data_IF_356582121562
#
_entry.id   IF_356582121562
#
_cell.length_a   1.000
_cell.length_b   1.000
_cell.length_c   1.000
_cell.angle_alpha   90.00
_cell.angle_beta   90.00
_cell.angle_gamma   90.00
#
_symmetry.space_group_name_H-M   'P 1'
#
loop_
_entity.id
_entity.type
_entity.pdbx_description
1 polymer ?
#
# COMPACT_ATOMS: atom_id res chain seq x y z
N UNK A 1 8.77 -27.10 -55.82
CA UNK A 1 9.23 -25.68 -55.27
C UNK A 1 9.48 -25.64 -53.70
N UNK A 2 10.20 -24.63 -53.35
CA UNK A 2 11.10 -24.72 -52.18
C UNK A 2 10.18 -24.13 -50.54
N UNK A 3 10.62 -24.39 -49.41
CA UNK A 3 9.87 -24.02 -48.10
C UNK A 3 10.56 -22.36 -48.19
N UNK A 4 9.97 -21.18 -48.23
CA UNK A 4 10.63 -20.05 -47.84
C UNK A 4 10.22 -19.70 -45.89
N UNK A 5 11.23 -19.23 -45.67
CA UNK A 5 11.12 -19.05 -44.36
C UNK A 5 11.28 -17.67 -43.62
N UNK A 6 10.41 -17.11 -42.95
CA UNK A 6 10.27 -16.04 -42.20
C UNK A 6 9.77 -16.35 -40.75
N UNK A 7 10.79 -16.19 -39.65
CA UNK A 7 11.04 -15.16 -39.10
C UNK A 7 10.05 -14.10 -38.34
N UNK A 8 10.09 -14.31 -37.10
CA UNK A 8 9.42 -13.08 -35.97
C UNK A 8 8.09 -12.52 -36.28
N UNK A 9 7.77 -12.83 -35.20
CA UNK A 9 6.66 -12.88 -34.25
C UNK A 9 6.69 -11.87 -33.43
N UNK A 10 6.47 -10.80 -33.42
CA UNK A 10 6.15 -9.68 -32.20
C UNK A 10 5.19 -9.72 -31.18
N UNK A 11 5.49 -10.37 -30.04
CA UNK A 11 4.42 -10.62 -29.43
C UNK A 11 3.42 -9.63 -28.83
N UNK A 12 2.44 -9.86 -29.34
CA UNK A 12 1.11 -9.63 -29.20
C UNK A 12 0.35 -9.62 -27.82
N UNK A 13 0.07 -8.77 -27.12
CA UNK A 13 -0.77 -8.71 -26.27
C UNK A 13 -1.87 -8.81 -26.78
N UNK A 14 -2.46 -9.96 -26.44
CA UNK A 14 -3.60 -10.25 -26.49
C UNK A 14 -4.50 -9.69 -25.66
N UNK A 15 -5.55 -8.64 -25.95
CA UNK A 15 -6.74 -8.14 -25.03
C UNK A 15 -7.73 -9.15 -25.67
N UNK A 16 -7.90 -10.05 -24.61
CA UNK A 16 -9.36 -11.20 -25.74
C UNK A 16 -10.31 -10.51 -24.49
N UNK A 17 -10.89 -9.32 -25.31
CA UNK A 17 -12.24 -8.91 -24.47
C UNK A 17 -13.83 -9.96 -24.71
N UNK A 18 -13.60 -10.54 -23.59
CA UNK A 18 -14.57 -11.57 -23.80
C UNK A 18 -15.99 -10.73 -23.03
N UNK A 19 -16.79 -10.36 -23.73
CA UNK A 19 -17.99 -9.28 -23.80
C UNK A 19 -18.66 -10.97 -23.14
N UNK A 20 -18.98 -11.30 -21.73
CA UNK A 20 -19.83 -11.69 -20.81
C UNK A 20 -20.65 -11.37 -19.36
N UNK A 21 -21.46 -10.90 -19.11
CA UNK A 21 -22.08 -10.63 -18.39
C UNK A 21 -21.27 -10.55 -17.10
N UNK A 22 -21.45 -9.49 -16.21
CA UNK A 22 -21.23 -9.11 -14.53
C UNK A 22 -20.22 -9.62 -13.97
N UNK A 23 -18.90 -9.49 -14.91
CA UNK A 23 -17.84 -9.78 -13.93
C UNK A 23 -17.24 -9.05 -12.77
N UNK A 24 -16.98 -9.29 -11.85
CA UNK A 24 -16.70 -9.33 -10.64
C UNK A 24 -15.44 -8.68 -11.03
N UNK A 25 -15.17 -7.14 -11.00
CA UNK A 25 -13.58 -6.99 -10.89
C UNK A 25 -12.47 -6.99 -9.40
N UNK A 26 -12.02 -7.80 -9.53
CA UNK A 26 -10.97 -7.86 -8.48
C UNK A 26 -10.19 -7.01 -8.34
N UNK A 27 -10.04 -5.99 -7.51
CA UNK A 27 -8.43 -5.33 -7.90
C UNK A 27 -7.42 -5.90 -7.02
N UNK A 28 -6.21 -6.40 -7.13
CA UNK A 28 -5.20 -6.87 -6.66
C UNK A 28 -3.79 -5.77 -6.61
N UNK A 29 -3.50 -6.03 -5.90
CA UNK A 29 -1.85 -5.48 -5.65
C UNK A 29 -0.96 -6.74 -5.84
N UNK A 30 0.06 -6.52 -6.97
CA UNK A 30 1.14 -7.32 -7.37
C UNK A 30 2.18 -7.24 -6.18
N UNK A 31 2.70 -7.99 -5.75
CA UNK A 31 3.81 -8.10 -4.44
C UNK A 31 5.23 -9.11 -5.17
N UNK A 32 6.05 -8.71 -5.09
CA UNK A 32 7.39 -9.79 -5.67
C UNK A 32 7.99 -10.30 -4.05
N UNK A 33 8.29 -10.97 -3.75
CA UNK A 33 8.51 -11.70 -2.51
C UNK A 33 10.23 -12.45 -3.47
N UNK A 34 11.46 -11.68 -3.17
CA UNK A 34 12.38 -12.58 -3.65
C UNK A 34 13.69 -11.61 -3.28
N UNK A 35 14.30 -12.09 -3.21
CA UNK A 35 16.63 -11.11 -3.05
C UNK A 35 17.31 -11.44 -4.28
N UNK A 36 16.60 -11.91 -5.30
CA UNK A 36 16.85 -12.31 -7.10
C UNK A 36 18.51 -13.34 -6.76
N UNK A 37 18.56 -14.22 -5.34
CA UNK A 37 19.42 -14.60 -5.09
C UNK A 37 19.19 -16.66 -5.22
N UNK A 38 17.70 -16.81 -5.46
CA UNK A 38 17.22 -17.63 -5.48
C UNK A 38 16.89 -18.54 -7.29
N UNK A 39 16.69 -19.31 -7.78
CA UNK A 39 16.62 -19.70 -8.72
C UNK A 39 15.62 -20.80 -8.64
N UNK A 40 14.06 -21.25 -10.09
CA UNK A 40 13.20 -22.39 -9.69
C UNK A 40 13.49 -23.08 -10.76
N UNK A 41 13.37 -24.50 -10.26
CA UNK A 41 13.28 -25.55 -11.51
C UNK A 41 12.19 -25.70 -12.10
N UNK A 42 11.21 -25.63 -13.09
CA UNK A 42 10.23 -25.64 -13.85
C UNK A 42 10.48 -26.17 -14.59
N UNK A 43 10.31 -27.91 -14.45
CA UNK A 43 10.35 -29.22 -14.99
C UNK A 43 11.98 -28.92 -15.60
N UNK A 44 11.86 -29.09 -16.98
CA UNK A 44 13.55 -28.90 -17.44
C UNK A 44 13.97 -27.09 -18.05
N UNK A 45 13.17 -26.44 -17.21
CA UNK A 45 13.59 -25.06 -17.30
C UNK A 45 14.09 -24.31 -15.78
N UNK A 46 14.61 -24.09 -15.98
CA UNK A 46 15.47 -22.96 -14.94
C UNK A 46 14.83 -21.41 -15.03
N UNK A 47 14.33 -21.07 -14.16
CA UNK A 47 14.04 -19.42 -13.94
C UNK A 47 15.23 -18.97 -12.97
N UNK A 48 15.71 -18.24 -13.54
CA UNK A 48 16.74 -17.53 -13.12
C UNK A 48 17.15 -16.66 -11.68
N UNK A 49 15.32 -16.15 -11.55
CA UNK A 49 14.71 -14.83 -10.72
C UNK A 49 15.04 -15.57 -9.28
N UNK A 50 14.08 -16.32 -9.46
CA UNK A 50 14.07 -17.07 -8.07
C UNK A 50 12.76 -16.40 -7.51
N UNK A 51 12.45 -15.43 -7.33
CA UNK A 51 11.40 -14.54 -7.16
C UNK A 51 9.91 -14.59 -7.31
N UNK A 52 8.98 -14.38 -6.25
CA UNK A 52 7.70 -14.96 -6.49
C UNK A 52 6.81 -14.08 -6.62
N UNK A 53 5.92 -14.45 -7.81
CA UNK A 53 4.68 -12.69 -7.83
C UNK A 53 3.70 -13.27 -7.42
N UNK A 54 3.05 -12.48 -6.21
CA UNK A 54 2.16 -12.95 -5.62
C UNK A 54 0.58 -11.71 -5.96
N UNK A 55 -0.55 -11.96 -6.16
CA UNK A 55 -1.87 -11.39 -6.20
C UNK A 55 -2.52 -11.14 -5.16
N UNK A 56 -2.21 -10.24 -4.46
CA UNK A 56 -3.41 -10.08 -3.02
C UNK A 56 -4.43 -9.59 -3.29
N UNK A 57 -5.54 -9.50 -2.89
CA UNK A 57 -6.50 -8.76 -3.11
C UNK A 57 -6.85 -7.35 -2.19
N UNK A 58 -7.58 -6.57 -2.95
CA UNK A 58 -7.02 -5.26 -2.65
C UNK A 58 -8.41 -4.69 -2.40
N UNK A 59 -8.88 -3.89 -1.46
CA UNK A 59 -10.02 -3.01 -1.80
C UNK A 59 -10.06 -2.07 -2.36
N UNK A 60 -10.78 -2.15 -3.53
CA UNK A 60 -10.70 -0.75 -4.46
C UNK A 60 -11.07 0.61 -3.67
N UNK A 61 -11.95 0.64 -2.60
CA UNK A 61 -11.78 1.76 -2.06
C UNK A 61 -10.03 2.54 -2.25
N UNK A 62 -9.30 1.91 -1.12
CA UNK A 62 -7.47 2.53 -1.06
C UNK A 62 -7.40 2.99 -2.53
N UNK A 63 -7.72 3.03 -3.42
CA UNK A 63 -7.28 3.51 -5.02
C UNK A 63 -8.49 4.98 -5.50
N UNK A 64 -9.49 4.67 -4.50
CA UNK A 64 -10.61 5.79 -4.66
C UNK A 64 -9.92 6.85 -3.83
N UNK A 65 -9.49 6.50 -2.49
CA UNK A 65 -9.42 7.52 -1.56
C UNK A 65 -8.70 8.53 -1.60
N UNK A 66 -8.18 8.78 -2.03
CA UNK A 66 -7.24 10.04 -2.66
C UNK A 66 -7.55 10.94 -4.05
N UNK A 67 -8.66 10.30 -4.99
CA UNK A 67 -9.14 11.07 -5.70
C UNK A 67 -10.12 11.57 -4.73
N UNK A 68 -11.26 10.66 -3.98
CA UNK A 68 -12.15 11.52 -3.20
C UNK A 68 -11.95 12.53 -2.26
N UNK A 69 -10.24 12.12 -1.89
CA UNK A 69 -10.15 13.78 -0.77
C UNK A 69 -9.43 15.01 -1.48
N UNK A 70 -9.24 14.43 -3.16
CA UNK A 70 -8.97 15.79 -3.60
C UNK A 70 -10.27 16.88 -4.29
N UNK A 71 -11.17 15.76 -4.48
CA UNK A 71 -12.05 16.23 -5.08
C UNK A 71 -13.63 16.41 -4.81
N UNK A 72 -13.97 15.75 -3.52
CA UNK A 72 -14.74 15.81 -2.86
C UNK A 72 -14.58 17.00 -1.80
N UNK A 73 -13.87 17.84 -1.29
CA UNK A 73 -13.71 18.63 -0.32
C UNK A 73 -14.42 19.58 -0.27
N UNK A 74 -14.67 20.03 -1.65
CA UNK A 74 -15.70 21.18 -2.05
C UNK A 74 -17.42 21.35 -2.49
N UNK A 75 -17.17 19.92 -3.44
CA UNK A 75 -18.29 19.69 -3.76
C UNK A 75 -18.88 18.03 -3.68
N UNK A 76 -20.41 17.33 -3.43
CA UNK A 76 -20.39 16.31 -3.94
C UNK A 76 -20.30 15.98 -5.02
N UNK A 77 -19.58 15.03 -5.78
CA UNK A 77 -19.51 14.25 -7.15
C UNK A 77 -20.21 13.15 -7.29
N UNK A 78 -19.74 12.94 -8.62
CA UNK A 78 -20.98 11.31 -9.41
C UNK A 78 -18.90 10.62 -9.32
N UNK A 79 -19.46 9.28 -9.36
CA UNK A 79 -18.50 8.23 -9.46
C UNK A 79 -17.29 8.65 -10.56
N UNK A 80 -17.93 9.02 -12.02
CA UNK A 80 -17.21 8.92 -12.56
C UNK A 80 -16.36 9.97 -12.80
N UNK A 81 -16.46 11.09 -12.44
CA UNK A 81 -16.03 12.67 -12.18
C UNK A 81 -15.18 12.41 -11.00
N UNK A 82 -15.39 11.37 -9.97
CA UNK A 82 -14.04 11.28 -8.94
C UNK A 82 -13.21 10.26 -9.34
N UNK A 83 -13.06 9.19 -10.11
CA UNK A 83 -12.67 8.46 -10.76
C UNK A 83 -11.56 8.96 -12.39
N UNK A 84 -12.19 10.14 -12.66
CA UNK A 84 -11.80 10.65 -13.85
C UNK A 84 -10.30 11.40 -13.48
N UNK A 85 -9.11 10.46 -13.84
CA UNK A 85 -7.47 11.20 -13.51
C UNK A 85 -7.03 10.90 -14.95
N UNK A 86 -6.24 11.91 -15.27
CA UNK A 86 -5.88 11.93 -16.97
C UNK A 86 -4.31 10.70 -16.70
N UNK A 87 -3.71 10.78 -15.36
CA UNK A 87 -2.68 9.97 -15.32
C UNK A 87 -2.72 8.68 -15.61
N UNK A 88 -4.29 8.16 -15.03
CA UNK A 88 -4.38 6.89 -14.80
C UNK A 88 -5.93 6.34 -15.22
N UNK A 89 -6.20 6.31 -16.59
CA UNK A 89 -7.33 6.79 -17.61
C UNK A 89 -8.26 5.57 -17.36
N UNK A 90 -7.75 4.15 -16.82
CA UNK A 90 -7.93 2.85 -16.31
C UNK A 90 -8.98 2.98 -14.99
N UNK A 91 -8.57 4.18 -14.53
CA UNK A 91 -9.34 3.97 -12.98
C UNK A 91 -10.59 4.31 -13.22
N UNK A 92 -11.72 4.65 -14.20
CA UNK A 92 -12.64 4.91 -14.73
C UNK A 92 -13.35 3.40 -15.06
N UNK A 93 -12.42 2.16 -15.41
CA UNK A 93 -13.44 1.01 -14.68
C UNK A 93 -13.75 0.62 -13.50
N UNK A 94 -13.28 1.28 -12.33
CA UNK A 94 -13.94 0.87 -11.22
C UNK A 94 -15.08 1.53 -11.19
N UNK A 95 -15.42 1.89 -11.75
CA UNK A 95 -16.80 2.82 -11.32
C UNK A 95 -18.52 2.11 -11.67
N UNK A 96 -18.13 0.81 -12.15
CA UNK A 96 -19.15 -0.01 -12.03
C UNK A 96 -18.76 -1.38 -11.12
N UNK A 97 -17.64 -0.99 -10.10
CA UNK A 97 -17.55 -2.11 -9.62
C UNK A 97 -18.30 -2.18 -8.17
N UNK A 98 -19.38 -2.84 -7.77
CA UNK A 98 -20.53 -3.25 -6.94
C UNK A 98 -19.77 -3.10 -5.50
N UNK A 99 -17.95 -3.51 -5.19
CA UNK A 99 -17.34 -3.82 -3.84
C UNK A 99 -17.26 -2.52 -4.29
N UNK A 100 -16.87 -1.71 -5.18
CA UNK A 100 -16.43 -0.01 -4.73
C UNK A 100 -17.61 0.46 -3.82
N UNK A 101 -18.82 0.52 -4.93
CA UNK A 101 -19.91 1.15 -4.67
C UNK A 101 -20.73 0.94 -3.40
N UNK A 102 -20.55 -0.23 -2.68
CA UNK A 102 -20.71 -0.86 -1.41
C UNK A 102 -19.59 -0.12 -0.18
N UNK A 103 -18.54 -0.26 -0.51
CA UNK A 103 -17.71 0.24 0.32
C UNK A 103 -17.41 1.90 0.74
N UNK A 104 -18.10 3.38 -0.80
CA UNK A 104 -18.18 4.24 -0.79
C UNK A 104 -19.61 4.75 0.02
N UNK A 105 -20.52 3.52 0.30
CA UNK A 105 -21.95 4.12 0.80
C UNK A 105 -21.47 4.02 2.35
N UNK A 106 -20.49 3.37 2.82
CA UNK A 106 -19.94 3.31 3.97
C UNK A 106 -19.16 4.37 4.69
N UNK A 107 -18.34 5.10 4.10
CA UNK A 107 -17.39 5.84 4.09
C UNK A 107 -18.00 7.74 3.46
N UNK A 108 -19.01 7.48 2.74
CA UNK A 108 -19.15 8.89 1.68
C UNK A 108 -20.57 9.21 2.60
N UNK A 109 -21.02 10.54 2.47
CA UNK A 109 -22.44 10.45 2.63
C UNK A 109 -23.30 10.88 0.71
N UNK A 110 -24.59 10.05 1.17
CA UNK A 110 -24.51 9.49 -0.74
C UNK A 110 -26.11 10.82 -0.48
N UNK A 111 -25.80 11.16 -1.89
CA UNK A 111 -27.51 11.88 -2.25
C UNK A 111 -27.75 11.27 -3.60
N UNK A 112 -29.07 11.03 -3.54
CA UNK A 112 -29.52 10.06 -4.80
C UNK A 112 -30.40 11.29 -5.79
N UNK A 113 -30.07 11.63 -6.75
CA UNK A 113 -30.73 13.28 -7.39
C UNK A 113 -30.70 12.33 -9.07
N UNK A 114 -32.07 12.01 -9.09
CA UNK A 114 -32.81 11.75 -9.90
C UNK A 114 -32.87 10.02 -10.47
N UNK A 115 -31.71 9.89 -10.67
CA UNK A 115 -31.20 8.35 -10.79
C UNK A 115 -29.76 8.08 -10.65
N UNK A 116 -28.84 9.32 -10.23
CA UNK A 116 -27.30 9.06 -10.02
C UNK A 116 -27.04 9.38 -8.82
N UNK A 117 -25.69 8.69 -8.16
CA UNK A 117 -25.47 8.75 -6.63
C UNK A 117 -24.26 9.76 -6.85
N UNK A 118 -24.70 10.43 -5.92
CA UNK A 118 -23.65 11.81 -5.44
C UNK A 118 -22.69 11.37 -4.11
N UNK A 119 -21.54 11.32 -4.44
CA UNK A 119 -20.70 11.06 -3.09
C UNK A 119 -20.13 12.30 -2.54
N UNK A 120 -20.17 12.62 -1.37
CA UNK A 120 -19.38 13.06 -0.73
C UNK A 120 -18.51 12.44 0.49
N UNK A 121 -16.77 12.56 0.38
CA UNK A 121 -16.03 12.32 1.51
C UNK A 121 -17.01 12.41 2.86
N UNK A 122 -17.14 12.00 4.04
CA UNK A 122 -17.05 12.07 5.20
C UNK A 122 -16.05 11.44 6.31
N UNK A 123 -15.66 12.77 6.85
CA UNK A 123 -14.34 12.13 7.31
C UNK A 123 -14.40 11.47 8.91
N UNK A 124 -15.55 11.79 9.44
CA UNK A 124 -16.08 10.59 10.59
C UNK A 124 -16.28 9.65 10.27
N UNK A 125 -17.42 8.80 8.96
CA UNK A 125 -17.32 7.58 8.59
C UNK A 125 -16.39 7.09 7.74
N UNK A 126 -15.29 8.17 7.58
CA UNK A 126 -13.70 7.22 7.06
C UNK A 126 -13.06 6.70 8.07
N UNK A 127 -12.84 7.92 9.23
CA UNK A 127 -12.45 7.04 10.22
C UNK A 127 -12.85 6.32 10.78
N UNK A 128 -14.32 5.96 11.45
CA UNK A 128 -14.90 4.69 12.06
C UNK A 128 -14.73 3.22 10.77
N UNK A 129 -15.12 3.75 9.82
CA UNK A 129 -14.24 2.54 8.60
C UNK A 129 -13.15 2.34 8.67
N UNK A 130 -12.28 2.88 8.88
CA UNK A 130 -10.65 2.39 9.06
C UNK A 130 -10.21 1.77 10.63
N UNK A 131 -10.45 2.13 11.40
CA UNK A 131 -10.81 1.70 12.47
C UNK A 131 -11.35 0.39 12.72
N UNK A 132 -12.40 0.25 12.12
CA UNK A 132 -12.94 -0.97 12.42
C UNK A 132 -11.90 -1.84 11.08
N UNK A 133 -11.25 -1.89 10.31
CA UNK A 133 -10.29 -2.29 9.24
C UNK A 133 -9.37 -2.56 9.96
N UNK A 134 -8.59 -1.35 11.00
CA UNK A 134 -7.56 -2.04 11.90
C UNK A 134 -7.84 -3.07 12.72
N UNK A 135 -8.88 -2.59 14.02
CA UNK A 135 -9.16 -3.94 14.30
C UNK A 135 -9.46 -5.20 13.32
N UNK A 136 -9.94 -5.51 12.56
CA UNK A 136 -9.48 -6.70 11.82
C UNK A 136 -7.95 -6.97 11.48
N UNK A 137 -7.18 -6.37 11.17
CA UNK A 137 -5.95 -6.58 11.21
C UNK A 137 -5.24 -6.81 12.50
N UNK A 138 -5.50 -6.11 13.39
CA UNK A 138 -5.17 -6.42 14.72
C UNK A 138 -5.21 -7.93 14.93
N UNK A 139 -6.50 -8.43 14.77
CA UNK A 139 -7.10 -9.90 14.99
C UNK A 139 -6.13 -10.66 14.24
N UNK A 140 -5.71 -10.48 13.13
CA UNK A 140 -4.39 -11.68 12.58
C UNK A 140 -3.01 -11.26 12.75
N UNK A 141 -2.86 -10.18 13.72
CA UNK A 141 -1.39 -9.99 14.42
C UNK A 141 -1.32 -10.08 15.70
N UNK A 142 -0.03 -10.19 15.84
CA UNK A 142 0.32 -10.08 17.52
C UNK A 142 0.58 -9.27 18.35
N UNK A 143 1.05 -8.20 17.66
CA UNK A 143 2.02 -6.81 17.79
C UNK A 143 0.71 -6.01 17.14
N UNK A 144 0.14 -4.72 17.73
CA UNK A 144 -0.24 -3.48 17.06
C UNK A 144 0.82 -2.18 16.44
N UNK A 145 2.02 -2.55 16.78
CA UNK A 145 2.79 -2.09 15.71
C UNK A 145 2.85 -2.30 14.25
N UNK A 146 3.24 -3.88 14.24
CA UNK A 146 2.76 -4.62 13.05
C UNK A 146 1.77 -4.19 12.07
N UNK A 147 0.37 -3.64 12.80
CA UNK A 147 -1.05 -4.05 12.12
C UNK A 147 -0.64 -2.27 11.84
N UNK A 148 0.07 -1.30 12.22
CA UNK A 148 0.08 0.36 11.93
C UNK A 148 1.00 0.34 11.32
N UNK A 149 1.95 -0.58 11.30
CA UNK A 149 3.10 -0.24 9.63
C UNK A 149 2.28 -0.77 8.46
N UNK A 150 1.72 -2.14 8.45
CA UNK A 150 0.86 -2.37 7.18
C UNK A 150 -0.38 -1.33 6.53
N UNK A 151 -1.05 -1.23 7.67
CA UNK A 151 -1.65 0.49 7.42
C UNK A 151 -1.49 1.73 7.00
N UNK A 152 0.08 1.92 7.26
CA UNK A 152 1.05 2.94 6.48
C UNK A 152 1.39 2.42 5.37
N UNK A 153 1.56 1.09 5.17
CA UNK A 153 1.81 1.16 3.29
C UNK A 153 0.54 0.89 2.64
N UNK A 154 -0.74 1.06 2.87
CA UNK A 154 -1.94 1.49 2.06
C UNK A 154 -2.27 2.86 2.40
N UNK A 155 -1.74 3.85 2.97
CA UNK A 155 -2.57 4.53 3.66
C UNK A 155 -1.22 5.98 3.10
N UNK A 156 -2.25 7.00 2.92
CA UNK A 156 -1.62 8.22 2.57
C UNK A 156 -0.66 8.77 3.80
N UNK A 157 0.45 9.45 4.26
CA UNK A 157 1.02 9.95 5.40
C UNK A 157 -0.26 10.44 6.13
N UNK A 158 -0.77 11.97 5.40
CA UNK A 158 -1.96 12.69 6.21
C UNK A 158 -3.13 12.00 7.26
N UNK A 159 -3.87 11.25 5.57
CA UNK A 159 -4.66 9.85 6.40
C UNK A 159 -4.21 8.78 7.98
N UNK A 160 -3.19 8.64 7.49
CA UNK A 160 -2.47 7.68 8.55
C UNK A 160 -2.07 8.66 10.00
N UNK A 161 -1.76 9.99 10.02
CA UNK A 161 -1.58 10.99 10.99
C UNK A 161 -2.75 10.96 11.75
N UNK A 162 -3.95 11.41 10.99
CA UNK A 162 -5.40 11.09 11.49
C UNK A 162 -5.71 10.01 11.81
N UNK A 163 -5.72 9.06 11.37
CA UNK A 163 -5.53 7.42 12.39
C UNK A 163 -5.04 7.62 13.35
N UNK A 164 -4.06 7.99 13.60
CA UNK A 164 -2.95 7.66 14.73
C UNK A 164 -3.23 8.91 15.74
N UNK A 165 -3.68 9.51 15.42
CA UNK A 165 -4.72 10.53 16.27
C UNK A 165 -5.47 9.90 16.57
N UNK A 166 -6.26 9.49 15.92
CA UNK A 166 -7.91 9.02 16.84
C UNK A 166 -7.40 7.79 17.52
N UNK A 167 -6.45 7.21 17.33
CA UNK A 167 -5.70 6.10 18.42
C UNK A 167 -5.56 6.03 19.52
N UNK A 168 -4.84 7.31 19.83
CA UNK A 168 -4.65 7.91 20.98
C UNK A 168 -3.15 7.89 21.25
N UNK A 169 -2.54 7.03 19.69
CA UNK A 169 -0.89 6.71 19.71
C UNK A 169 -0.02 7.87 19.54
N UNK A 170 -0.10 8.56 19.90
CA UNK A 170 0.68 9.92 19.38
C UNK A 170 1.89 9.72 20.47
N UNK A 171 2.98 8.64 19.85
CA UNK A 171 4.27 9.28 20.47
C UNK A 171 4.53 10.71 18.99
N UNK A 172 5.58 11.44 19.27
CA UNK A 172 6.48 12.33 18.65
C UNK A 172 6.93 11.07 17.68
N UNK A 173 6.75 11.25 16.41
CA UNK A 173 7.56 10.97 15.48
C UNK A 173 8.51 12.64 15.24
N UNK A 174 9.34 12.08 16.25
CA UNK A 174 10.91 12.94 15.95
C UNK A 174 11.48 12.25 14.92
N UNK A 175 11.09 12.91 13.58
CA UNK A 175 12.01 13.22 12.69
C UNK A 175 12.85 13.34 12.92
N UNK A 176 13.61 12.10 12.64
CA UNK A 176 14.98 11.48 12.65
C UNK A 176 15.50 12.10 10.82
N UNK A 177 15.29 13.04 10.65
CA UNK A 177 16.45 13.56 9.21
C UNK A 177 17.21 14.18 9.97
N UNK A 178 18.26 13.37 9.02
CA UNK A 178 19.14 13.93 8.85
C UNK A 178 20.66 14.32 10.04
N UNK A 179 21.60 13.22 10.34
CA UNK A 179 22.55 13.37 10.54
C UNK A 179 23.99 12.77 9.78
N UNK A 180 24.27 13.78 8.96
CA UNK A 180 25.36 13.44 8.05
C UNK A 180 26.33 12.98 8.74
N UNK A 181 27.58 12.07 8.35
CA UNK A 181 28.78 11.56 8.72
C UNK A 181 29.72 12.66 8.72
N UNK A 182 30.15 13.40 9.81
CA UNK A 182 31.04 14.57 10.01
C UNK A 182 32.16 14.12 11.36
N UNK A 183 33.03 13.23 11.36
CA UNK A 183 34.35 13.86 11.05
C UNK A 183 35.10 14.53 12.83
N UNK A 184 36.08 13.32 12.84
CA UNK A 184 36.73 13.64 13.71
C UNK A 184 37.07 13.72 15.31
N UNK A 185 38.12 12.98 15.94
CA UNK A 185 39.08 12.77 16.58
C UNK A 185 39.16 13.63 18.17
N UNK A 186 39.31 13.06 19.16
CA UNK A 186 40.19 12.75 19.91
C UNK A 186 40.64 12.01 21.01
N UNK A 187 41.46 10.81 20.82
CA UNK A 187 42.39 10.30 21.96
C UNK A 187 42.67 10.74 23.02
N UNK A 188 42.39 10.31 24.03
CA UNK A 188 43.04 10.44 25.29
C UNK A 188 43.79 9.16 25.71
N UNK A 189 45.09 9.15 25.84
CA UNK A 189 46.02 8.26 26.15
C UNK A 189 45.56 8.78 28.31
N UNK A 190 46.08 7.71 28.67
CA UNK A 190 46.07 7.97 30.27
C UNK A 190 47.40 6.68 30.71
N UNK A 191 48.26 6.79 30.59
CA UNK A 191 49.48 6.07 31.05
C UNK A 191 49.66 6.31 32.92
N UNK A 192 49.33 5.48 33.69
CA UNK A 192 49.99 5.56 34.61
C UNK A 192 50.11 6.16 35.92
N UNK A 193 50.31 4.82 37.30
CA UNK A 193 49.75 5.37 38.32
C UNK A 193 49.80 4.47 39.79
N UNK A 194 50.62 3.71 40.01
CA UNK A 194 51.01 2.64 40.86
C UNK A 194 50.52 3.45 42.57
N UNK A 195 49.76 2.25 43.27
CA UNK A 195 49.54 2.15 44.88
C UNK A 195 48.77 0.84 44.97
N UNK A 196 48.55 0.01 45.69
CA UNK A 196 49.76 -1.10 46.39
C UNK A 196 49.14 -1.40 47.59
N UNK A 197 49.29 -3.40 47.73
CA UNK A 197 49.08 -3.80 48.60
C UNK A 197 47.86 -3.98 49.54
N UNK A 198 46.83 -4.87 49.88
CA UNK A 198 47.56 -6.59 50.25
C UNK A 198 46.72 -7.68 50.60
N UNK A 199 47.01 -8.96 50.44
CA UNK A 199 46.32 -9.93 50.80
C UNK A 199 44.96 -10.27 51.61
N UNK A 200 44.13 -11.28 51.78
CA UNK A 200 44.84 -12.28 52.08
C UNK A 200 43.41 -13.21 51.81
N UNK A 201 43.62 -14.47 51.34
CA UNK A 201 42.63 -16.01 50.95
C UNK A 201 42.31 -16.47 52.36
N UNK A 202 40.91 -16.48 52.67
CA UNK A 202 40.71 -18.14 52.94
C UNK A 202 39.68 -18.74 52.46
#
# INVERSE_FOLDING_TARGET
MPPKKATRSAGKSTFQNDTSFDRKLIVCKVVKIGDGKGSFLNGESVVSDGDVVLFVPLNPLFLALPHLRRKTQTEALTIDKILDDEEYPKLQNLANNKTLLIALKKVCDVEITRENFIFKLNSDKLLNWLKKKWEISKGFHTSEEESMKIMKEYLQDDLFKELRVSFGLVQETVDIEDAEPTGSLKRKTAVGGKKGTKRTRK
#
